data_IF_856364165530
#
_entry.id   IF_856364165530
#
_cell.length_a   1.000
_cell.length_b   1.000
_cell.length_c   1.000
_cell.angle_alpha   90.00
_cell.angle_beta   90.00
_cell.angle_gamma   90.00
#
_symmetry.space_group_name_H-M   'P 1'
#
loop_
_entity.id
_entity.type
_entity.pdbx_description
1 polymer ?
#
# COMPACT_ATOMS: atom_id res chain seq x y z
N UNK A 1 15.21 -23.08 4.67
CA UNK A 1 14.46 -22.24 3.64
C UNK A 1 12.98 -22.06 3.96
N UNK A 2 11.84 -21.55 3.90
CA UNK A 2 10.60 -22.00 3.59
C UNK A 2 10.25 -22.87 2.42
N UNK A 3 9.28 -23.73 3.01
CA UNK A 3 8.75 -24.33 1.68
C UNK A 3 7.90 -23.84 0.87
N UNK A 4 6.95 -22.88 1.30
CA UNK A 4 5.98 -22.31 1.13
C UNK A 4 6.06 -20.68 1.33
N UNK A 5 6.10 -20.10 0.32
CA UNK A 5 5.27 -18.39 0.41
C UNK A 5 3.29 -18.03 0.18
N UNK A 6 3.18 -18.31 1.18
CA UNK A 6 2.13 -17.56 1.04
C UNK A 6 1.51 -15.79 1.00
N UNK A 7 1.32 -15.22 -0.15
CA UNK A 7 0.88 -13.81 0.29
C UNK A 7 -0.72 -13.98 0.59
N UNK A 8 -0.99 -12.77 1.54
CA UNK A 8 -2.11 -12.47 1.85
C UNK A 8 -2.92 -11.25 1.68
N UNK A 9 -1.78 -10.62 1.62
CA UNK A 9 -2.54 -8.89 0.83
C UNK A 9 -2.32 -8.92 -0.36
N UNK A 10 -4.01 -8.23 -0.46
CA UNK A 10 -4.56 -8.38 -2.01
C UNK A 10 -4.92 -10.21 -2.57
N UNK A 11 -5.28 -10.44 -1.46
CA UNK A 11 -5.82 -12.12 -1.35
C UNK A 11 -4.77 -13.10 -1.17
N UNK A 12 -5.52 -14.63 -1.47
CA UNK A 12 -4.78 -15.53 -1.00
C UNK A 12 -3.84 -15.79 -2.32
N UNK A 13 -2.33 -16.34 -2.54
CA UNK A 13 -0.99 -16.08 -3.48
C UNK A 13 -0.51 -17.40 -2.80
N UNK A 14 -0.20 -18.66 -2.87
CA UNK A 14 0.62 -19.56 -2.69
C UNK A 14 1.68 -19.79 -3.56
N UNK A 15 3.23 -19.72 -3.55
CA UNK A 15 4.56 -19.54 -3.87
C UNK A 15 5.32 -21.01 -3.80
N UNK A 16 5.18 -21.99 -4.55
CA UNK A 16 6.46 -22.81 -3.81
C UNK A 16 8.07 -22.06 -3.50
N UNK A 17 8.73 -22.55 -3.20
CA UNK A 17 10.35 -22.68 -3.00
C UNK A 17 10.88 -22.57 -4.65
N UNK A 18 10.27 -23.53 -5.61
CA UNK A 18 10.76 -23.25 -6.82
C UNK A 18 10.49 -22.07 -7.88
N UNK A 19 9.14 -21.24 -7.07
CA UNK A 19 8.87 -20.08 -7.39
C UNK A 19 7.85 -20.47 -7.93
N UNK A 20 7.42 -21.62 -8.24
CA UNK A 20 6.00 -21.66 -9.47
C UNK A 20 4.74 -21.56 -7.93
N UNK A 21 3.73 -20.83 -8.57
CA UNK A 21 2.52 -20.40 -8.28
C UNK A 21 1.93 -21.97 -7.66
N UNK A 22 0.48 -22.46 -6.75
CA UNK A 22 0.07 -23.24 -6.24
C UNK A 22 -1.40 -22.91 -6.44
N UNK A 23 -2.03 -23.59 -7.35
CA UNK A 23 -3.53 -22.90 -7.18
C UNK A 23 -4.21 -23.62 -6.64
N UNK A 24 -4.79 -22.68 -5.75
CA UNK A 24 -6.17 -23.37 -4.27
C UNK A 24 -7.30 -22.85 -5.31
N UNK A 25 -8.02 -24.22 -5.92
CA UNK A 25 -9.34 -23.81 -6.58
C UNK A 25 -10.60 -23.73 -5.85
N UNK A 26 -10.40 -23.87 -4.73
CA UNK A 26 -11.60 -23.71 -3.35
C UNK A 26 -11.56 -22.30 -2.67
N UNK A 27 -12.14 -21.41 -2.84
CA UNK A 27 -11.98 -20.53 -2.00
C UNK A 27 -12.45 -20.77 -0.22
N UNK A 28 -13.22 -21.86 0.04
CA UNK A 28 -12.92 -22.86 1.48
C UNK A 28 -11.57 -23.06 1.73
N UNK A 29 -10.54 -23.60 0.89
CA UNK A 29 -9.32 -24.22 0.90
C UNK A 29 -8.22 -22.85 1.53
N UNK A 30 -8.67 -22.20 0.43
CA UNK A 30 -7.78 -20.17 0.69
C UNK A 30 -8.00 -19.42 1.91
N UNK A 31 -9.25 -19.34 2.53
CA UNK A 31 -9.52 -19.22 3.82
C UNK A 31 -9.38 -19.94 4.58
N UNK A 32 -9.32 -21.08 4.96
CA UNK A 32 -8.57 -22.38 5.73
C UNK A 32 -7.02 -22.02 5.80
N UNK A 33 -6.56 -22.11 4.88
CA UNK A 33 -5.04 -21.69 4.60
C UNK A 33 -4.24 -20.17 5.27
N UNK A 34 -5.37 -19.22 4.82
CA UNK A 34 -4.77 -17.76 5.44
C UNK A 34 -5.03 -17.93 6.65
N UNK A 35 -5.99 -18.27 6.69
CA UNK A 35 -6.49 -18.08 8.84
C UNK A 35 -5.25 -18.95 9.50
N UNK A 36 -4.96 -20.16 9.44
CA UNK A 36 -4.09 -21.02 9.88
C UNK A 36 -2.96 -20.58 9.35
N UNK A 37 -2.47 -19.70 8.96
CA UNK A 37 -1.12 -19.04 8.33
C UNK A 37 -0.98 -18.24 8.90
N UNK A 38 -2.15 -17.26 9.54
CA UNK A 38 -1.71 -16.03 10.33
C UNK A 38 -1.67 -16.38 11.60
N UNK A 39 -2.47 -17.67 11.75
CA UNK A 39 -2.44 -18.27 13.63
C UNK A 39 -1.08 -18.63 13.79
N UNK A 40 -0.21 -19.52 12.85
CA UNK A 40 1.04 -20.25 13.09
C UNK A 40 1.79 -19.59 14.07
N UNK A 41 2.14 -19.78 15.46
CA UNK A 41 2.72 -21.46 15.50
C UNK A 41 1.84 -21.83 16.05
N UNK A 42 0.28 -21.23 16.33
CA UNK A 42 -0.70 -21.78 16.97
C UNK A 42 -1.40 -23.07 17.05
N UNK A 43 -1.86 -24.48 17.18
CA UNK A 43 -2.47 -24.71 17.02
C UNK A 43 -3.82 -24.72 17.21
N UNK A 44 -5.19 -25.14 16.36
CA UNK A 44 -6.49 -24.69 16.56
C UNK A 44 -7.47 -25.92 16.58
N UNK A 45 -8.26 -26.28 17.61
CA UNK A 45 -9.12 -27.18 17.33
C UNK A 45 -10.12 -27.23 16.12
N UNK A 46 -10.19 -28.42 15.57
CA UNK A 46 -10.86 -28.97 14.02
C UNK A 46 -12.37 -28.06 15.10
N UNK A 47 -12.81 -28.38 15.88
CA UNK A 47 -14.10 -27.79 16.27
C UNK A 47 -13.81 -26.50 16.35
N UNK A 48 -13.84 -26.04 16.91
CA UNK A 48 -12.93 -24.12 16.92
C UNK A 48 -13.25 -23.31 15.44
N UNK A 49 -12.39 -24.23 14.78
CA UNK A 49 -12.41 -23.87 13.25
C UNK A 49 -13.70 -24.05 12.19
N UNK A 50 -14.04 -25.26 12.59
CA UNK A 50 -14.84 -25.53 11.56
C UNK A 50 -16.03 -24.41 11.88
N UNK A 51 -16.74 -24.32 13.47
CA UNK A 51 -17.71 -23.20 13.83
C UNK A 51 -17.22 -21.69 13.10
N UNK A 52 -15.97 -21.54 13.54
CA UNK A 52 -15.40 -19.93 13.32
C UNK A 52 -15.27 -19.76 11.43
N UNK A 53 -15.33 -20.84 10.81
CA UNK A 53 -15.11 -20.54 9.70
C UNK A 53 -16.49 -20.65 8.63
N UNK A 54 -17.29 -21.58 9.42
CA UNK A 54 -18.84 -22.24 8.02
C UNK A 54 -19.69 -22.15 8.99
N UNK A 55 -20.03 -21.59 10.12
CA UNK A 55 -21.11 -21.70 11.32
C UNK A 55 -22.47 -21.17 10.77
N UNK A 56 -22.95 -20.56 9.11
CA UNK A 56 -24.06 -20.37 8.83
C UNK A 56 -25.30 -22.02 8.59
N UNK A 57 -24.33 -22.69 9.16
CA UNK A 57 -25.41 -24.58 9.26
C UNK A 57 -24.82 -24.96 10.61
N UNK A 58 -25.56 -25.51 11.60
CA UNK A 58 -25.07 -25.85 12.95
C UNK A 58 -24.55 -27.08 12.62
N UNK A 59 -23.51 -27.93 13.45
CA UNK A 59 -23.17 -29.52 13.68
C UNK A 59 -22.49 -29.95 12.39
N UNK A 60 -22.80 -31.01 12.15
CA UNK A 60 -21.49 -31.74 10.69
C UNK A 60 -21.68 -31.18 9.37
N UNK A 61 -22.19 -30.30 8.94
CA UNK A 61 -22.01 -29.68 8.10
C UNK A 61 -20.47 -29.02 7.83
N UNK A 62 -20.13 -28.02 9.11
CA UNK A 62 -19.14 -27.62 9.20
C UNK A 62 -17.55 -28.11 9.27
N UNK A 63 -17.96 -29.19 9.94
CA UNK A 63 -16.64 -30.32 9.97
C UNK A 63 -17.00 -30.84 8.41
N UNK A 64 -17.65 -31.33 7.82
CA UNK A 64 -17.70 -32.01 6.46
C UNK A 64 -17.01 -30.59 5.50
N UNK A 65 -17.41 -29.42 5.62
CA UNK A 65 -16.61 -28.05 4.71
C UNK A 65 -15.39 -28.02 5.18
N UNK A 66 -14.75 -28.41 6.44
CA UNK A 66 -13.67 -28.72 7.22
C UNK A 66 -12.84 -29.32 6.51
N UNK A 67 -13.16 -30.59 6.65
CA UNK A 67 -13.10 -32.11 5.62
C UNK A 67 -12.62 -31.97 4.30
N UNK A 68 -13.27 -31.17 3.65
CA UNK A 68 -13.05 -31.17 2.34
C UNK A 68 -12.30 -30.20 2.07
N UNK A 69 -12.53 -28.74 2.62
CA UNK A 69 -11.11 -27.72 2.87
C UNK A 69 -9.45 -28.00 2.65
N UNK A 70 -9.48 -29.51 3.54
CA UNK A 70 -8.66 -29.87 3.83
C UNK A 70 -7.57 -31.02 3.05
N UNK A 71 -9.02 -31.47 2.84
CA UNK A 71 -8.70 -32.71 1.46
C UNK A 71 -8.43 -31.92 0.28
N UNK A 72 -8.91 -30.57 -0.08
CA UNK A 72 -8.27 -30.01 -1.00
C UNK A 72 -6.60 -29.30 -1.31
N UNK A 73 -6.65 -28.96 0.14
CA UNK A 73 -5.41 -28.05 0.47
C UNK A 73 -4.41 -29.24 0.72
N UNK A 74 -4.71 -30.63 0.89
CA UNK A 74 -3.89 -31.73 0.68
C UNK A 74 -3.46 -32.29 -0.86
N UNK A 75 -4.03 -32.62 -1.63
CA UNK A 75 -4.46 -32.81 -3.06
C UNK A 75 -2.91 -31.42 -3.92
N UNK A 76 -3.56 -30.02 -3.39
CA UNK A 76 -3.05 -28.80 -4.08
C UNK A 76 -1.37 -28.58 -3.62
N UNK A 77 -1.07 -28.95 -2.02
CA UNK A 77 -0.08 -28.19 -1.78
C UNK A 77 0.78 -29.03 -1.95
N UNK A 78 2.07 -28.71 -2.36
CA UNK A 78 3.28 -29.53 -2.09
C UNK A 78 3.86 -29.75 -0.89
N UNK A 79 4.13 -30.90 -0.65
CA UNK A 79 4.63 -31.56 0.90
C UNK A 79 3.82 -31.30 1.64
N UNK A 80 2.32 -31.20 1.41
CA UNK A 80 1.39 -30.80 2.31
C UNK A 80 1.93 -31.12 3.57
N UNK A 81 2.01 -32.51 3.86
CA UNK A 81 2.43 -33.18 5.57
C UNK A 81 3.65 -32.35 6.23
N UNK A 82 4.74 -31.56 5.67
CA UNK A 82 5.55 -30.99 6.29
C UNK A 82 4.55 -29.47 6.14
N UNK A 83 4.01 -28.95 6.07
CA UNK A 83 3.38 -27.96 6.08
C UNK A 83 1.91 -27.86 7.23
N UNK A 84 1.36 -29.01 6.68
CA UNK A 84 0.14 -28.84 7.80
C UNK A 84 0.07 -30.09 8.27
N UNK A 85 0.08 -30.10 9.21
CA UNK A 85 -0.32 -31.01 10.50
C UNK A 85 -1.80 -31.05 10.93
N UNK A 86 -2.52 -31.63 10.68
CA UNK A 86 -3.93 -31.82 10.97
C UNK A 86 -3.76 -33.02 11.69
N UNK A 87 -4.40 -33.35 12.97
CA UNK A 87 -4.70 -34.47 13.83
C UNK A 87 -6.25 -34.31 13.90
N UNK A 88 -6.18 -35.39 15.11
CA UNK A 88 -7.55 -35.77 14.99
C UNK A 88 -8.46 -35.01 16.08
N UNK A 89 -7.62 -33.87 16.43
CA UNK A 89 -8.28 -32.72 17.11
C UNK A 89 -7.89 -31.43 16.80
N UNK A 90 -6.48 -31.37 16.33
CA UNK A 90 -6.61 -29.54 16.17
C UNK A 90 -5.27 -29.44 14.51
N UNK A 91 -5.70 -28.62 14.24
CA UNK A 91 -4.82 -27.92 12.95
C UNK A 91 -3.80 -26.95 12.89
N UNK A 92 -2.81 -27.13 12.79
CA UNK A 92 -1.49 -26.44 12.76
C UNK A 92 -0.57 -26.42 11.58
N UNK A 93 -0.33 -24.73 11.21
CA UNK A 93 0.87 -24.93 10.78
C UNK A 93 2.23 -24.94 10.86
N UNK A 94 3.04 -25.70 10.16
CA UNK A 94 4.39 -25.94 10.84
C UNK A 94 5.22 -24.49 10.44
N UNK A 95 6.13 -24.20 11.41
CA UNK A 95 6.50 -22.47 11.34
C UNK A 95 7.49 -22.14 10.75
N UNK A 96 7.98 -23.12 10.52
CA UNK A 96 9.27 -23.26 9.82
C UNK A 96 9.03 -23.64 7.73
N UNK A 97 8.10 -23.90 7.53
CA UNK A 97 7.74 -24.72 6.58
C UNK A 97 6.86 -23.64 5.58
N UNK A 98 6.35 -22.19 6.05
CA UNK A 98 5.92 -21.22 5.71
C UNK A 98 6.55 -20.18 5.72
N UNK A 99 6.26 -19.19 4.72
CA UNK A 99 6.46 -17.39 5.21
C UNK A 99 5.54 -16.61 4.35
N UNK A 100 5.31 -15.52 5.37
CA UNK A 100 3.95 -14.71 4.86
C UNK A 100 4.26 -13.16 4.61
N UNK A 101 3.85 -12.62 3.93
CA UNK A 101 3.99 -11.61 3.30
C UNK A 101 3.33 -10.69 4.03
N UNK A 102 2.79 -11.37 5.49
CA UNK A 102 2.13 -10.32 7.16
C UNK A 102 3.09 -10.15 7.72
N UNK A 103 3.30 -11.70 7.99
CA UNK A 103 4.28 -11.96 8.85
C UNK A 103 6.14 -11.36 8.59
N UNK A 104 6.03 -11.43 7.46
CA UNK A 104 7.36 -10.88 7.14
C UNK A 104 6.94 -8.67 6.98
N UNK A 105 5.68 -8.28 7.00
CA UNK A 105 5.52 -6.95 7.01
C UNK A 105 5.71 -6.55 8.53
N UNK A 106 4.85 -7.66 9.20
CA UNK A 106 4.83 -6.86 10.57
C UNK A 106 6.50 -7.42 11.39
N UNK A 107 7.08 -8.21 11.03
CA UNK A 107 8.86 -8.78 11.54
C UNK A 107 9.76 -6.84 10.89
N UNK A 108 9.17 -6.44 9.69
CA UNK A 108 9.98 -5.32 8.59
C UNK A 108 9.57 -3.87 9.83
N UNK A 109 8.65 -3.79 10.15
CA UNK A 109 8.12 -2.75 11.28
C UNK A 109 8.57 -2.61 12.19
N UNK A 110 9.63 -3.04 12.71
CA UNK A 110 10.03 -3.60 13.97
C UNK A 110 11.26 -2.68 13.92
N UNK A 111 11.64 -1.62 14.87
CA UNK A 111 13.08 -0.62 14.50
C UNK A 111 12.99 0.81 14.03
N UNK A 112 12.28 0.75 13.13
CA UNK A 112 11.98 2.05 12.88
C UNK A 112 13.01 2.78 12.02
N UNK A 113 13.37 1.28 10.93
CA UNK A 113 14.59 1.50 10.05
C UNK A 113 13.91 2.39 8.39
N UNK A 114 13.91 3.10 8.08
CA UNK A 114 13.51 3.50 7.10
C UNK A 114 13.55 2.45 5.87
N UNK A 115 14.78 2.08 5.27
CA UNK A 115 14.61 1.07 4.56
C UNK A 115 13.62 -0.62 4.79
N UNK A 116 13.70 -0.72 5.94
CA UNK A 116 13.30 -2.05 6.57
C UNK A 116 11.37 -1.26 6.15
N UNK A 117 10.91 -0.17 6.66
CA UNK A 117 9.80 0.63 6.08
C UNK A 117 9.31 0.65 4.77
N UNK A 118 10.61 0.91 3.85
CA UNK A 118 10.22 0.59 2.58
C UNK A 118 9.91 -0.87 1.94
N UNK A 119 10.54 -1.45 2.73
CA UNK A 119 10.15 -2.87 2.22
C UNK A 119 8.77 -3.62 2.43
N UNK A 120 8.27 -3.25 3.69
CA UNK A 120 7.23 -3.70 4.59
C UNK A 120 5.90 -3.11 3.25
N UNK A 121 6.52 -1.49 3.33
CA UNK A 121 5.47 -0.80 2.38
C UNK A 121 4.91 -1.47 0.90
N UNK A 122 6.53 -2.07 0.17
CA UNK A 122 5.64 -2.81 -0.79
C UNK A 122 5.28 -4.51 -0.83
N UNK A 123 5.56 -5.07 0.50
CA UNK A 123 4.50 -5.79 0.79
C UNK A 123 3.02 -5.79 0.99
N UNK A 124 2.53 -4.32 1.34
CA UNK A 124 1.47 -4.13 1.37
C UNK A 124 0.66 -3.73 -0.04
N UNK A 125 0.26 -4.88 -0.23
CA UNK A 125 -0.19 -4.90 -1.78
C UNK A 125 -1.73 -4.80 -2.00
N UNK A 126 -2.75 -4.71 -1.02
CA UNK A 126 -3.82 -4.62 -0.87
C UNK A 126 -5.07 -4.99 0.50
N UNK A 127 -5.99 -5.28 0.64
CA UNK A 127 -6.83 -5.25 1.82
C UNK A 127 -6.50 -6.82 2.30
N UNK A 128 -5.97 -7.68 3.52
CA UNK A 128 -5.70 -9.00 4.01
C UNK A 128 -7.26 -9.78 3.47
N UNK A 129 -6.72 -10.88 3.25
CA UNK A 129 -7.58 -11.62 2.33
C UNK A 129 -8.71 -10.92 1.25
N UNK A 130 -8.07 -10.35 0.40
CA UNK A 130 -8.96 -10.08 -0.81
C UNK A 130 -9.76 -10.46 -1.37
N UNK A 131 -11.10 -10.78 -1.74
CA UNK A 131 -12.23 -11.66 -2.44
C UNK A 131 -12.17 -12.42 -1.44
N UNK A 132 -12.21 -12.84 -0.34
CA UNK A 132 -12.85 -13.96 0.10
C UNK A 132 -14.06 -14.14 0.93
N UNK A 133 -15.06 -14.27 0.43
CA UNK A 133 -16.28 -13.55 0.94
C UNK A 133 -16.57 -14.03 2.39
N UNK A 134 -17.55 -13.63 3.00
CA UNK A 134 -18.14 -13.98 4.06
C UNK A 134 -18.52 -15.31 4.03
N UNK A 135 -17.84 -16.28 5.03
CA UNK A 135 -18.02 -17.60 5.39
C UNK A 135 -18.54 -17.81 6.54
N UNK A 136 -18.55 -17.00 7.74
CA UNK A 136 -19.47 -16.73 8.97
C UNK A 136 -19.36 -15.25 9.59
N UNK A 137 -20.54 -14.67 10.29
CA UNK A 137 -20.57 -13.74 10.79
C UNK A 137 -19.05 -13.42 12.07
N UNK A 138 -18.43 -14.96 12.41
CA UNK A 138 -17.14 -15.42 13.43
C UNK A 138 -16.22 -15.02 12.41
N UNK A 139 -16.03 -15.22 11.29
CA UNK A 139 -14.78 -14.67 10.86
C UNK A 139 -15.18 -13.44 10.04
N UNK A 140 -16.01 -12.83 9.89
CA UNK A 140 -16.42 -11.66 9.63
C UNK A 140 -15.95 -10.26 10.52
N UNK A 141 -15.75 -10.61 11.36
CA UNK A 141 -15.72 -9.77 12.87
C UNK A 141 -14.38 -10.13 13.38
N UNK A 142 -13.57 -11.10 12.98
CA UNK A 142 -11.91 -11.41 13.02
C UNK A 142 -11.45 -10.74 11.74
N UNK A 143 -11.75 -11.22 10.68
CA UNK A 143 -11.58 -10.70 9.33
C UNK A 143 -11.37 -8.97 9.59
N UNK A 144 -12.46 -8.22 9.77
CA UNK A 144 -12.62 -6.91 9.55
C UNK A 144 -11.80 -6.30 10.92
N UNK A 145 -11.44 -6.88 12.14
CA UNK A 145 -10.39 -6.29 12.96
C UNK A 145 -8.71 -6.42 12.84
N UNK A 146 -8.86 -7.78 11.71
CA UNK A 146 -7.20 -8.01 11.73
C UNK A 146 -7.35 -7.09 10.48
N UNK A 147 -8.07 -6.69 9.41
CA UNK A 147 -7.68 -5.80 8.42
C UNK A 147 -7.73 -3.87 9.10
N UNK A 148 -8.20 -3.89 10.04
CA UNK A 148 -8.20 -2.34 10.71
C UNK A 148 -6.73 -2.43 11.47
N UNK A 149 -6.45 -3.87 12.11
CA UNK A 149 -4.88 -3.40 12.71
C UNK A 149 -4.16 -2.81 11.67
N UNK A 150 -3.55 -4.29 10.42
CA UNK A 150 -3.06 -4.14 9.75
C UNK A 150 -2.56 -2.74 8.82
N UNK A 151 -3.98 -2.39 8.55
CA UNK A 151 -3.65 -1.34 7.75
C UNK A 151 -3.21 0.01 8.66
N UNK A 152 -3.63 -0.29 10.44
CA UNK A 152 -2.69 0.96 11.04
C UNK A 152 -1.65 1.04 11.18
N UNK A 153 -1.10 -0.11 11.01
CA UNK A 153 0.72 -0.46 11.07
C UNK A 153 0.94 0.00 9.73
N UNK A 154 0.01 -0.24 8.31
CA UNK A 154 0.79 0.70 7.24
C UNK A 154 0.45 1.88 7.68
N UNK A 155 -0.15 2.59 8.29
CA UNK A 155 -0.24 3.91 8.09
C UNK A 155 1.07 4.53 8.91
N UNK A 156 1.32 3.77 10.37
CA UNK A 156 2.78 3.94 10.80
C UNK A 156 4.07 3.76 9.76
N UNK A 157 3.71 3.26 9.00
CA UNK A 157 5.07 2.52 8.37
C UNK A 157 5.27 4.17 7.38
N UNK A 158 3.95 4.32 6.69
CA UNK A 158 3.56 5.35 5.51
C UNK A 158 4.22 6.46 6.42
N UNK A 159 3.71 6.74 7.80
CA UNK A 159 4.76 8.13 8.89
C UNK A 159 5.77 8.02 8.79
N UNK A 160 6.86 6.89 9.07
CA UNK A 160 8.01 6.61 9.33
C UNK A 160 8.69 7.00 7.80
N UNK A 161 8.21 6.90 6.71
CA UNK A 161 8.63 6.46 5.22
C UNK A 161 9.21 8.41 4.99
N UNK A 162 8.04 9.01 5.39
CA UNK A 162 8.20 10.63 5.08
C UNK A 162 8.82 11.52 6.18
N UNK A 163 9.04 11.08 7.60
CA UNK A 163 9.94 11.19 8.48
C UNK A 163 11.53 11.18 7.84
N UNK A 164 11.86 10.35 6.96
CA UNK A 164 13.68 9.70 6.55
C UNK A 164 13.98 10.55 5.42
N UNK A 165 12.61 11.39 4.73
CA UNK A 165 12.87 12.43 3.80
C UNK A 165 13.82 12.16 2.52
N UNK A 166 13.99 10.88 2.20
CA UNK A 166 14.41 10.64 0.97
C UNK A 166 13.43 10.88 -0.18
N UNK A 167 13.98 11.35 -1.44
CA UNK A 167 13.31 11.11 -2.94
C UNK A 167 12.72 9.54 -3.46
N UNK A 168 13.18 8.69 -2.56
CA UNK A 168 13.01 7.42 -2.78
C UNK A 168 11.98 6.65 -1.95
N UNK A 169 11.89 6.84 -0.69
CA UNK A 169 11.24 6.62 0.02
C UNK A 169 9.79 7.76 0.13
N UNK A 170 10.05 8.67 -0.40
CA UNK A 170 8.70 9.68 -1.16
C UNK A 170 8.34 8.97 -1.64
N UNK A 171 8.42 7.90 -2.67
CA UNK A 171 8.01 7.54 -4.28
C UNK A 171 7.26 6.13 -3.47
N UNK A 172 7.82 5.37 -3.00
CA UNK A 172 7.19 4.15 -1.83
C UNK A 172 6.30 4.84 -1.00
N UNK A 173 6.20 6.12 -0.08
CA UNK A 173 5.22 6.09 0.51
C UNK A 173 3.86 6.62 -0.09
N UNK A 174 4.23 7.49 -1.39
CA UNK A 174 2.90 7.73 -2.12
C UNK A 174 2.12 6.64 -2.74
N UNK A 175 3.03 5.55 -3.14
CA UNK A 175 2.59 4.11 -3.56
C UNK A 175 1.63 3.34 -2.79
N UNK A 176 2.20 3.26 -1.09
CA UNK A 176 1.47 2.73 0.28
C UNK A 176 0.17 3.53 0.29
N UNK A 177 0.20 5.03 -0.01
CA UNK A 177 -0.77 6.17 0.61
C UNK A 177 -1.73 5.65 -0.37
N UNK A 178 -1.67 5.46 -1.90
CA UNK A 178 -2.65 5.23 -2.67
C UNK A 178 -3.37 3.99 -2.39
N UNK A 179 -2.70 2.84 -1.81
CA UNK A 179 -3.25 1.36 -2.20
C UNK A 179 -4.21 1.80 -0.53
N UNK A 180 -4.04 2.54 0.67
CA UNK A 180 -4.34 2.63 1.78
C UNK A 180 -5.96 3.22 0.87
N UNK A 181 -5.54 4.84 -0.06
CA UNK A 181 -7.24 4.94 -0.10
C UNK A 181 -7.81 3.99 -1.03
N UNK A 182 -7.28 3.43 -1.82
CA UNK A 182 -8.32 2.16 -2.77
C UNK A 182 -8.72 1.33 -2.14
N UNK A 183 -8.61 1.21 -0.53
CA UNK A 183 -9.19 0.33 0.20
C UNK A 183 -10.09 1.34 0.98
N UNK A 184 -9.82 2.14 1.80
CA UNK A 184 -10.69 3.36 2.33
C UNK A 184 -10.72 5.22 2.11
N UNK A 185 -11.64 5.01 0.47
CA UNK A 185 -11.30 6.51 0.24
C UNK A 185 -11.54 7.74 1.05
N UNK A 186 -11.95 7.17 2.28
CA UNK A 186 -12.54 8.42 3.08
C UNK A 186 -11.54 8.63 4.35
N UNK A 187 -10.03 8.23 4.03
CA UNK A 187 -8.85 8.37 5.02
C UNK A 187 -8.87 9.84 4.85
N UNK A 188 -8.97 10.85 4.89
CA UNK A 188 -9.13 12.29 4.51
C UNK A 188 -7.49 12.89 5.26
N UNK A 189 -7.31 12.10 5.93
CA UNK A 189 -5.38 12.35 6.73
C UNK A 189 -4.37 11.96 5.59
N UNK A 190 -4.88 10.96 4.89
CA UNK A 190 -3.78 9.84 3.78
C UNK A 190 -4.21 11.10 2.55
N UNK A 191 -4.83 11.46 1.96
CA UNK A 191 -5.29 12.40 1.21
C UNK A 191 -4.53 14.00 1.37
N UNK A 192 -4.40 14.01 2.66
CA UNK A 192 -3.42 15.58 3.13
C UNK A 192 -1.93 14.75 3.03
N UNK A 193 -1.86 13.81 3.32
CA UNK A 193 0.01 12.96 2.84
C UNK A 193 0.12 13.57 1.52
N UNK A 194 -0.65 12.74 0.78
CA UNK A 194 -0.36 12.39 -0.58
C UNK A 194 -0.47 14.13 -1.16
N UNK A 195 -1.10 15.15 -0.73
CA UNK A 195 -0.75 16.34 -1.11
C UNK A 195 0.30 17.42 -1.11
N UNK A 196 1.39 16.45 0.37
CA UNK A 196 2.06 17.12 0.68
C UNK A 196 3.17 16.67 0.00
N UNK A 197 3.43 15.26 -0.41
CA UNK A 197 4.28 14.69 -1.10
C UNK A 197 4.50 15.07 -2.17
N UNK A 198 3.13 15.41 -3.12
CA UNK A 198 3.53 16.03 -4.21
C UNK A 198 3.88 17.41 -4.38
N UNK A 199 3.44 18.40 -3.72
CA UNK A 199 3.76 19.62 -2.94
C UNK A 199 5.54 19.68 -3.01
N UNK A 200 5.74 18.45 -2.05
CA UNK A 200 6.91 18.49 -2.06
C UNK A 200 7.91 18.06 -3.01
N UNK A 201 7.58 17.35 -4.12
CA UNK A 201 8.26 16.50 -5.42
C UNK A 201 7.90 18.46 -6.78
N UNK A 202 7.28 19.21 -6.22
CA UNK A 202 7.00 20.34 -7.13
C UNK A 202 5.65 20.02 -8.07
N UNK A 203 4.87 19.05 -7.81
CA UNK A 203 3.80 18.58 -8.66
C UNK A 203 2.60 19.23 -7.92
N UNK A 204 2.76 20.05 -7.69
CA UNK A 204 1.45 21.40 -7.57
C UNK A 204 -0.21 20.64 -7.89
N UNK A 205 -0.03 20.55 -8.90
CA UNK A 205 -1.20 20.02 -9.87
C UNK A 205 -1.63 18.81 -9.36
N UNK A 206 -0.91 17.56 -9.33
CA UNK A 206 -0.98 16.62 -8.56
C UNK A 206 -1.97 16.67 -7.59
N UNK A 207 -0.94 17.52 -6.73
CA UNK A 207 -1.93 17.96 -5.09
C UNK A 207 -2.75 18.35 -4.82
N UNK A 208 -3.04 19.11 -5.98
CA UNK A 208 -4.57 19.88 -6.24
C UNK A 208 -5.95 19.43 -6.87
N UNK A 209 -5.28 18.55 -7.45
CA UNK A 209 -6.36 17.14 -8.21
C UNK A 209 -6.80 16.02 -6.92
N UNK A 210 -5.59 16.06 -5.78
CA UNK A 210 -6.15 14.89 -4.78
C UNK A 210 -6.94 15.48 -3.66
N UNK A 211 -7.05 16.95 -3.61
CA UNK A 211 -7.80 17.71 -2.73
C UNK A 211 -9.12 17.64 -3.28
N UNK A 212 -9.30 18.01 -4.70
CA UNK A 212 -10.48 17.85 -5.22
C UNK A 212 -11.00 16.28 -5.28
N UNK A 213 -10.05 15.24 -5.38
CA UNK A 213 -10.43 13.53 -5.14
C UNK A 213 -10.92 13.89 -3.90
N UNK A 214 -10.50 14.23 -2.35
CA UNK A 214 -10.19 14.02 -1.64
C UNK A 214 -12.28 14.18 -1.35
N UNK A 215 -12.08 15.76 -1.62
CA UNK A 215 -13.79 16.49 -1.54
C UNK A 215 -14.88 15.85 -2.33
N UNK A 216 -14.56 15.17 -3.47
CA UNK A 216 -15.97 14.36 -4.00
C UNK A 216 -16.14 13.22 -3.49
N UNK A 217 -14.98 12.61 -2.66
CA UNK A 217 -15.57 11.19 -2.30
C UNK A 217 -16.19 11.43 -1.30
N UNK A 218 -16.18 12.30 -0.18
CA UNK A 218 -16.80 12.35 1.02
C UNK A 218 -17.84 12.99 0.82
N UNK A 219 -17.91 14.08 -0.20
CA UNK A 219 -19.56 14.52 -0.13
C UNK A 219 -20.05 13.20 -1.08
N UNK A 220 -19.26 12.52 -1.69
CA UNK A 220 -20.43 11.11 -2.68
C UNK A 220 -20.79 10.12 -1.54
N UNK A 221 -19.91 10.05 -0.58
CA UNK A 221 -20.30 8.73 0.88
C UNK A 221 -21.09 9.30 1.77
N UNK A 222 -20.52 10.07 2.32
CA UNK A 222 -20.99 10.85 3.24
C UNK A 222 -21.31 12.21 3.59
N UNK A 223 -21.31 13.29 2.50
CA UNK A 223 -22.07 14.22 2.42
C UNK A 223 -21.48 15.42 3.37
N UNK A 224 -20.32 15.10 3.25
CA UNK A 224 -19.43 15.70 4.29
C UNK A 224 -18.50 16.77 3.47
N UNK A 225 -18.23 17.97 4.16
CA UNK A 225 -17.61 18.74 3.46
C UNK A 225 -15.69 18.14 4.06
N UNK A 226 -14.45 18.68 3.48
CA UNK A 226 -13.65 18.59 3.94
C UNK A 226 -12.58 18.69 5.67
N UNK A 227 -12.32 18.72 5.81
CA UNK A 227 -11.62 18.57 7.10
C UNK A 227 -10.96 20.58 6.98
N UNK A 228 -10.91 21.41 8.00
CA UNK A 228 -10.26 22.57 8.51
C UNK A 228 -8.67 22.37 7.55
N UNK A 229 -8.35 20.91 8.51
CA UNK A 229 -6.76 21.32 8.37
C UNK A 229 -6.71 20.78 6.80
N UNK A 230 -7.20 20.16 5.58
CA UNK A 230 -7.25 19.74 4.25
C UNK A 230 -7.75 21.16 3.74
N UNK A 231 -8.60 21.97 3.84
CA UNK A 231 -9.27 23.22 3.09
C UNK A 231 -7.75 24.13 3.26
N UNK A 232 -7.08 24.24 4.90
CA UNK A 232 -5.60 24.76 5.17
C UNK A 232 -4.64 24.63 4.08
N UNK A 233 -4.24 23.33 4.16
CA UNK A 233 -3.47 22.84 3.33
C UNK A 233 -3.39 23.08 1.66
N UNK A 234 -4.31 22.96 1.07
CA UNK A 234 -4.90 23.56 -0.14
C UNK A 234 -4.39 24.97 -0.72
N UNK A 235 -5.26 25.65 0.16
CA UNK A 235 -4.47 27.27 0.32
C UNK A 235 -3.43 27.43 0.26
N UNK A 236 -2.43 26.90 0.94
CA UNK A 236 -1.14 26.91 1.22
C UNK A 236 0.10 26.75 0.31
N UNK A 237 -0.34 25.06 -0.37
CA UNK A 237 -0.21 24.97 -1.90
C UNK A 237 -0.47 26.23 -2.97
N UNK A 238 -1.24 26.57 -2.83
CA UNK A 238 -2.02 27.41 -3.77
C UNK A 238 -1.21 28.87 -3.49
N UNK A 239 -0.62 29.42 -2.26
CA UNK A 239 -0.24 30.55 -2.16
C UNK A 239 1.21 30.50 -2.50
N UNK A 240 2.10 29.34 -1.99
CA UNK A 240 3.45 29.28 -2.22
C UNK A 240 4.16 29.42 -3.27
N UNK A 241 2.95 28.80 -4.33
CA UNK A 241 3.34 29.05 -6.39
C UNK A 241 3.22 30.04 -6.47
N UNK A 242 2.18 30.59 -6.00
CA UNK A 242 2.24 32.35 -6.31
C UNK A 242 2.97 33.09 -6.32
N UNK A 243 3.77 32.68 -5.00
CA UNK A 243 5.05 33.78 -4.63
C UNK A 243 6.16 33.00 -5.33
N UNK A 244 6.46 32.24 -5.80
CA UNK A 244 7.27 31.25 -6.60
C UNK A 244 7.49 32.17 -8.07
N UNK A 245 6.33 32.04 -8.47
CA UNK A 245 5.74 33.00 -9.77
C UNK A 245 6.06 33.97 -9.87
N UNK A 246 5.72 34.83 -8.74
CA UNK A 246 6.00 36.21 -8.58
C UNK A 246 7.93 36.51 -8.18
N UNK A 247 8.31 35.82 -8.07
CA UNK A 247 10.06 35.59 -8.00
C UNK A 247 10.77 35.87 -9.06
N UNK A 248 10.20 34.46 -9.79
CA UNK A 248 10.87 34.65 -11.43
C UNK A 248 10.35 35.25 -12.14
N UNK A 249 9.17 35.80 -12.53
CA UNK A 249 8.73 36.83 -13.41
C UNK A 249 9.73 38.41 -12.90
N UNK A 250 10.22 38.29 -12.15
CA UNK A 250 10.80 39.63 -11.53
C UNK A 250 12.30 39.64 -12.15
N UNK A 251 12.74 39.01 -12.75
CA UNK A 251 13.97 38.81 -13.26
C UNK A 251 13.78 38.77 -14.81
N UNK A 252 12.88 40.05 -15.53
CA UNK A 252 13.58 40.17 -16.68
C UNK A 252 14.57 41.16 -16.68
N UNK A 253 15.74 41.06 -17.16
CA UNK A 253 16.95 42.15 -17.56
C UNK A 253 16.25 43.33 -18.22
N UNK A 254 15.97 44.86 -17.68
CA UNK A 254 15.70 45.78 -18.33
C UNK A 254 17.17 46.47 -18.78
N UNK A 255 17.33 45.43 -21.06
CA UNK A 255 18.04 46.16 -21.87
C UNK A 255 18.12 47.88 -21.61
N UNK A 256 18.85 48.54 -20.76
CA UNK A 256 19.42 49.51 -20.97
C UNK A 256 20.91 49.95 -21.79
N UNK A 257 20.75 50.23 -23.08
CA UNK A 257 21.38 50.70 -23.79
C UNK A 257 21.11 50.02 -25.21
N UNK A 258 20.71 51.11 -26.20
CA UNK A 258 21.12 51.45 -27.68
C UNK A 258 21.09 53.19 -28.04
N UNK A 259 22.35 53.27 -26.92
CA UNK A 259 22.88 54.85 -27.87
C UNK A 259 24.32 54.46 -27.90
N UNK A 260 24.95 54.03 -29.20
CA UNK A 260 26.20 53.77 -30.04
C UNK A 260 25.69 55.07 -31.22
N UNK A 261 26.12 56.10 -30.89
CA UNK A 261 26.95 57.44 -31.50
C UNK A 261 27.48 56.38 -32.45
N UNK A 262 27.11 56.87 -34.09
CA UNK A 262 28.07 56.46 -34.82
C UNK A 262 29.08 57.64 -35.43
N UNK A 263 30.37 57.47 -34.79
CA UNK A 263 31.42 58.12 -35.40
C UNK A 263 32.17 57.49 -36.47
N UNK A 264 31.56 58.21 -37.46
CA UNK A 264 32.58 58.50 -38.82
C UNK A 264 34.30 58.33 -38.98
N UNK A 265 34.85 57.26 -38.70
CA UNK A 265 36.50 58.13 -39.11
C UNK A 265 36.53 57.94 -40.42
N UNK A 266 37.32 59.25 -40.92
CA UNK A 266 38.02 59.36 -42.27
C UNK A 266 39.21 59.42 -41.89
N UNK A 267 39.85 58.78 -42.84
CA UNK A 267 41.59 58.92 -42.93
C UNK A 267 41.74 58.42 -44.92
N UNK A 268 42.62 59.50 -45.55
CA UNK A 268 42.41 59.46 -46.73
C UNK A 268 43.97 58.87 -46.93
N UNK A 269 44.56 58.74 -48.35
CA UNK A 269 45.60 58.54 -49.17
C UNK A 269 45.90 57.42 -49.10
N UNK A 270 46.45 56.81 -50.94
CA UNK A 270 46.06 57.42 -52.16
C UNK A 270 47.18 56.35 -52.54
N UNK A 271 46.90 55.95 -54.15
CA UNK A 271 48.15 56.19 -55.41
C UNK A 271 48.58 54.21 -55.35
N UNK A 272 48.68 53.67 -56.30
CA UNK A 272 48.71 53.98 -57.51
C UNK A 272 48.88 52.27 -58.40
N UNK A 273 48.20 52.60 -59.53
CA UNK A 273 48.92 51.42 -60.60
C UNK A 273 49.49 49.92 -60.50
N UNK A 274 48.33 49.14 -61.15
CA UNK A 274 48.80 48.81 -62.54
C UNK A 274 47.76 47.75 -63.05
#
# INVERSE_FOLDING_TARGET
MSLLQINLFGGVEVVCATGESVLIPSRKAATLLGYVALSSPRAISRGKLATLLWDRHFGDRARASLRQALLTLRRELPRYSDVILADRDDIRICPNSISTDVGEFERLLTGGDPERLARAAVLYRGDLLEGIGSTSCQFEAWLSAERQRLRTQAMRALAGLLDSGGREHMDIAIALALRILAIDPLQEEIHRILMRCYAQQGRRTDALRQYDLCRSVLWREVRAAPERETERLQLEIRHTFRAAVRSTSLKLPRDKNSDATFTLDVTPASRSLS
#
